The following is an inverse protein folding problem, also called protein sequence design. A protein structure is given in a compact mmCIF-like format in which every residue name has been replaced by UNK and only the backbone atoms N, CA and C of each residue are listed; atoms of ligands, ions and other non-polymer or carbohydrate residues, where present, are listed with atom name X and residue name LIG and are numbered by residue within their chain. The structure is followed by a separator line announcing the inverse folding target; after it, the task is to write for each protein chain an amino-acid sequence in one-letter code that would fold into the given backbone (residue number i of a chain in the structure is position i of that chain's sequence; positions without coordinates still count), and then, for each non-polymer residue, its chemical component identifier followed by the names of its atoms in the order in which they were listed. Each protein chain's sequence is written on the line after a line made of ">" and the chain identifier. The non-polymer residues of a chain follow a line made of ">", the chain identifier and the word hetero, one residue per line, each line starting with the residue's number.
data_IF_745818215266
#
_entry.id   IF_745818215266
#
_cell.length_a   1.000
_cell.length_b   1.000
_cell.length_c   1.000
_cell.angle_alpha   90.00
_cell.angle_beta   90.00
_cell.angle_gamma   90.00
#
_symmetry.space_group_name_H-M   'P 1'
#
loop_
_entity.id
_entity.type
_entity.pdbx_description
1 polymer ?
#
# COMPACT_ATOMS: atom_id res chain seq x y z
N UNK A 1 -9.96 7.65 16.42
CA UNK A 1 -9.05 6.67 15.32
C UNK A 1 -9.40 5.58 14.83
N UNK A 2 -9.56 5.58 13.34
CA UNK A 2 -10.17 3.94 12.59
C UNK A 2 -8.80 3.25 13.02
N UNK A 3 -8.91 1.76 13.62
CA UNK A 3 -7.95 1.10 13.34
C UNK A 3 -7.33 0.87 12.30
N UNK A 4 -5.93 0.45 12.54
CA UNK A 4 -4.80 0.07 11.09
C UNK A 4 -4.28 1.22 10.48
N UNK A 5 -4.79 2.61 10.78
CA UNK A 5 -3.71 3.94 10.39
C UNK A 5 -2.44 3.80 11.03
N UNK A 6 -1.98 3.22 11.66
CA UNK A 6 -0.39 2.92 11.50
C UNK A 6 0.09 1.59 10.82
N UNK A 7 -0.94 0.67 9.74
CA UNK A 7 -0.25 0.42 8.92
C UNK A 7 -0.25 0.82 7.63
N UNK A 8 -1.39 1.59 7.50
CA UNK A 8 -1.21 2.59 5.98
C UNK A 8 -0.14 3.88 6.18
N UNK A 9 0.41 4.18 7.72
CA UNK A 9 1.55 4.98 7.37
C UNK A 9 2.98 4.28 7.24
N UNK A 10 2.65 3.28 7.91
CA UNK A 10 4.26 2.59 7.12
C UNK A 10 3.58 1.89 5.47
N UNK A 11 2.71 1.88 4.73
CA UNK A 11 2.14 1.55 3.46
C UNK A 11 2.65 2.73 2.79
N UNK A 12 2.81 4.15 3.44
CA UNK A 12 2.92 5.07 2.63
C UNK A 12 4.23 5.34 2.35
N UNK A 13 5.21 4.81 3.34
CA UNK A 13 7.24 5.18 3.19
C UNK A 13 7.29 4.13 3.00
N UNK A 14 6.99 2.87 1.64
CA UNK A 14 7.45 1.85 0.86
C UNK A 14 8.26 2.31 0.07
N UNK A 15 9.32 1.42 -0.53
CA UNK A 15 10.42 2.29 -1.29
C UNK A 15 9.31 1.80 -2.93
N UNK A 16 9.49 3.06 -3.79
CA UNK A 16 8.38 3.26 -4.73
C UNK A 16 9.43 3.32 -6.07
N UNK A 17 9.00 2.87 -7.26
CA UNK A 17 10.01 2.69 -8.82
C UNK A 17 9.04 2.88 -9.49
N UNK A 18 9.71 3.41 -10.49
CA UNK A 18 8.71 3.59 -12.13
C UNK A 18 8.84 2.45 -13.22
N UNK A 19 7.13 2.20 -13.15
CA UNK A 19 6.57 0.53 -13.68
C UNK A 19 6.04 0.88 -14.82
N UNK A 20 6.14 0.32 -16.27
CA UNK A 20 5.23 0.45 -17.25
C UNK A 20 4.82 1.69 -17.31
N UNK A 21 5.79 2.79 -17.08
CA UNK A 21 4.97 4.21 -17.44
C UNK A 21 4.11 4.72 -15.97
N UNK A 22 3.72 4.05 -14.94
CA UNK A 22 3.51 4.24 -13.54
C UNK A 22 4.37 4.77 -12.67
N UNK A 23 4.73 6.08 -12.17
CA UNK A 23 5.76 6.05 -11.31
C UNK A 23 4.66 6.25 -9.99
N UNK A 24 5.82 5.70 -8.82
CA UNK A 24 5.31 5.50 -7.59
C UNK A 24 4.83 4.35 -7.36
N UNK A 25 5.47 3.17 -7.73
CA UNK A 25 5.15 2.23 -7.95
C UNK A 25 5.86 1.47 -6.97
N UNK A 26 5.23 0.55 -5.83
CA UNK A 26 5.71 0.03 -4.41
C UNK A 26 6.70 -1.30 -5.46
N UNK A 27 7.60 -1.21 -4.66
CA UNK A 27 9.10 -1.92 -5.56
C UNK A 27 8.21 -3.39 -5.12
N UNK A 28 8.15 -3.58 -3.91
CA UNK A 28 7.63 -4.93 -3.17
C UNK A 28 5.78 -4.62 -3.60
N UNK A 29 4.97 -5.78 -3.53
CA UNK A 29 3.38 -5.56 -4.00
C UNK A 29 3.02 -5.48 -2.68
N UNK A 30 1.99 -4.71 -2.11
CA UNK A 30 1.46 -3.84 -1.53
C UNK A 30 -0.20 -4.97 -1.61
N UNK A 31 -0.54 -6.03 -1.07
CA UNK A 31 -1.75 -6.52 -1.49
C UNK A 31 -2.98 -6.71 -0.15
N UNK A 32 -3.78 -5.89 -0.75
CA UNK A 32 -5.09 -6.62 0.10
C UNK A 32 -5.95 -7.66 -0.17
N UNK A 33 -5.35 -8.54 0.84
CA UNK A 33 -5.93 -10.15 1.06
C UNK A 33 -7.14 -10.57 1.17
N UNK A 34 -8.00 -9.58 1.54
CA UNK A 34 -9.52 -10.18 2.02
C UNK A 34 -10.21 -9.02 2.16
N UNK A 35 -11.06 -8.80 1.76
CA UNK A 35 -12.08 -7.58 2.21
C UNK A 35 -13.55 -8.03 2.44
N UNK A 36 -14.12 -7.49 3.92
CA UNK A 36 -15.51 -8.24 4.15
C UNK A 36 -16.42 -6.58 4.50
N UNK A 37 -17.44 -6.42 3.84
CA UNK A 37 -18.63 -6.39 3.95
C UNK A 37 -19.69 -6.27 5.14
N UNK A 38 -19.63 -5.58 6.81
CA UNK A 38 -20.78 -6.16 7.73
C UNK A 38 -22.66 -5.60 6.51
#
# INVERSE_FOLDING_TARGET
>A
MTAGMDVVNRIAEVHTLSRMGHDDVPAETVMINKVTVK
#
